data_IF_078227484090
#
_entry.id   IF_078227484090
#
_cell.length_a   1.000
_cell.length_b   1.000
_cell.length_c   1.000
_cell.angle_alpha   90.00
_cell.angle_beta   90.00
_cell.angle_gamma   90.00
#
_symmetry.space_group_name_H-M   'P 1'
#
loop_
_entity.id
_entity.type
_entity.pdbx_description
1 polymer ?
#
# COMPACT_ATOMS: atom_id res chain seq x y z
N UNK A 1 43.96 -17.46 -2.18
CA UNK A 1 42.75 -18.11 -2.00
C UNK A 1 41.20 -17.66 -1.00
N UNK A 2 41.76 -17.76 0.25
CA UNK A 2 40.59 -17.52 1.37
C UNK A 2 40.19 -15.68 1.17
N UNK A 3 40.78 -15.14 0.72
CA UNK A 3 40.30 -13.16 0.19
C UNK A 3 39.26 -13.21 -0.26
N UNK A 4 39.58 -14.03 -1.12
CA UNK A 4 38.63 -13.90 -2.56
C UNK A 4 37.01 -14.23 -2.16
N UNK A 5 37.17 -15.57 -1.65
CA UNK A 5 36.20 -16.29 -0.96
C UNK A 5 35.27 -15.25 0.37
N UNK A 6 35.68 -14.80 0.49
CA UNK A 6 35.24 -13.72 1.91
C UNK A 6 34.93 -12.54 1.49
N UNK A 7 35.50 -12.07 0.16
CA UNK A 7 34.68 -10.73 -0.51
C UNK A 7 33.83 -11.14 -1.57
N UNK A 8 33.69 -12.56 -1.79
CA UNK A 8 32.13 -13.03 -2.32
C UNK A 8 31.25 -13.46 -1.58
N UNK A 9 31.48 -13.64 -0.38
CA UNK A 9 30.50 -14.05 0.42
C UNK A 9 29.79 -12.64 0.96
N UNK A 10 30.69 -11.30 1.20
CA UNK A 10 30.40 -10.40 1.72
C UNK A 10 29.29 -9.53 0.39
N UNK A 11 29.53 -9.61 -0.68
CA UNK A 11 28.97 -9.01 -1.88
C UNK A 11 27.68 -10.07 -1.99
N UNK A 12 27.72 -11.17 -2.02
CA UNK A 12 26.21 -11.78 -1.92
C UNK A 12 25.71 -11.59 -0.84
N UNK A 13 26.04 -11.37 0.58
CA UNK A 13 25.66 -10.85 1.37
C UNK A 13 24.89 -9.68 1.21
N UNK A 14 25.40 -8.45 0.47
CA UNK A 14 25.14 -6.86 0.75
C UNK A 14 23.90 -7.65 -0.52
N UNK A 15 24.01 -8.12 -1.86
CA UNK A 15 22.61 -8.64 -2.70
C UNK A 15 21.70 -8.89 -2.04
N UNK A 16 21.74 -9.97 -1.09
CA UNK A 16 20.24 -10.32 -0.23
C UNK A 16 19.98 -9.74 0.38
N UNK A 17 20.46 -8.65 1.28
CA UNK A 17 19.45 -7.71 1.71
C UNK A 17 19.15 -6.42 0.79
N UNK A 18 20.15 -6.07 -0.04
CA UNK A 18 18.96 -5.30 -0.46
C UNK A 18 18.09 -5.92 -1.71
N UNK A 19 17.93 -6.87 -1.89
CA UNK A 19 16.45 -7.84 -2.75
C UNK A 19 15.41 -7.63 -1.60
N UNK A 20 15.96 -8.14 -0.53
CA UNK A 20 14.48 -7.71 0.86
C UNK A 20 14.11 -6.39 1.19
N UNK A 21 14.82 -5.36 1.16
CA UNK A 21 14.32 -3.85 0.69
C UNK A 21 13.24 -3.80 -0.14
N UNK A 22 13.45 -4.01 -1.49
CA UNK A 22 12.97 -3.65 -2.30
C UNK A 22 11.59 -4.79 -2.46
N UNK A 23 10.58 -5.02 -1.63
CA UNK A 23 9.64 -5.59 -1.22
C UNK A 23 8.32 -4.82 -2.13
N UNK A 24 8.06 -5.00 -3.19
CA UNK A 24 6.99 -4.67 -3.95
C UNK A 24 5.93 -3.95 -3.21
N UNK A 25 5.96 -2.66 -3.35
CA UNK A 25 4.21 -2.31 -2.77
C UNK A 25 2.69 -2.86 -3.42
N UNK A 26 1.70 -3.48 -2.63
CA UNK A 26 1.15 -3.88 -2.56
C UNK A 26 0.15 -2.86 -3.48
N UNK A 27 -0.17 -2.75 -4.42
CA UNK A 27 -1.33 -1.96 -4.94
C UNK A 27 -2.62 -2.70 -4.14
N UNK A 28 -3.51 -2.02 -3.75
CA UNK A 28 -4.41 -3.10 -3.18
C UNK A 28 -5.81 -2.75 -4.54
N UNK A 29 -6.34 -4.09 -4.69
CA UNK A 29 -7.36 -4.56 -6.04
C UNK A 29 -8.39 -3.28 -5.59
N UNK A 30 -9.11 -3.61 -4.31
CA UNK A 30 -10.09 -3.00 -3.79
C UNK A 30 -10.31 -2.38 -2.57
N UNK A 31 -10.69 -0.91 -2.41
CA UNK A 31 -10.38 -0.57 -1.57
C UNK A 31 -11.97 -0.09 -0.71
N UNK A 32 -12.30 -1.19 0.14
CA UNK A 32 -13.85 -0.79 0.86
C UNK A 32 -14.11 0.02 2.17
N UNK A 33 -14.61 1.71 1.83
CA UNK A 33 -14.41 2.26 2.82
C UNK A 33 -15.98 2.44 3.21
N UNK A 34 -16.06 2.06 5.20
CA UNK A 34 -16.99 2.11 5.82
C UNK A 34 -17.34 3.56 6.21
N UNK A 35 -18.06 4.56 5.95
CA UNK A 35 -18.12 6.12 6.48
C UNK A 35 -18.93 5.48 8.00
N UNK A 36 -18.88 6.37 8.96
CA UNK A 36 -19.73 6.50 9.71
C UNK A 36 -20.46 7.39 9.49
N UNK A 37 -21.88 7.30 9.69
CA UNK A 37 -23.23 8.13 9.72
C UNK A 37 -23.75 8.19 8.22
N UNK A 38 -24.15 9.47 7.80
CA UNK A 38 -25.60 9.26 6.62
C UNK A 38 -24.51 9.48 5.09
N UNK A 39 -24.94 9.22 4.11
CA UNK A 39 -24.68 9.73 2.92
C UNK A 39 -24.57 11.19 2.92
N UNK A 40 -23.37 11.66 2.40
CA UNK A 40 -23.38 13.21 1.90
C UNK A 40 -22.82 13.84 3.04
N UNK A 41 -22.61 13.18 3.91
CA UNK A 41 -21.96 14.11 5.59
C UNK A 41 -20.40 13.92 5.18
N UNK A 42 -19.77 14.79 6.26
CA UNK A 42 -18.28 14.89 6.30
C UNK A 42 -17.57 13.50 6.25
N UNK A 43 -17.62 12.58 7.42
CA UNK A 43 -17.07 11.62 6.67
C UNK A 43 -16.75 10.78 5.36
N UNK A 44 -18.47 10.74 4.95
CA UNK A 44 -18.74 10.32 3.35
C UNK A 44 -17.86 10.89 2.50
N UNK A 45 -18.41 12.28 2.49
CA UNK A 45 -17.53 13.32 1.59
C UNK A 45 -15.70 13.02 1.91
N UNK A 46 -15.39 12.86 2.89
CA UNK A 46 -14.10 12.74 2.92
C UNK A 46 -13.30 11.62 2.53
N UNK A 47 -14.17 10.47 2.91
CA UNK A 47 -13.60 9.02 2.04
C UNK A 47 -14.31 8.38 0.49
N UNK A 48 -15.08 9.40 0.07
CA UNK A 48 -14.99 9.67 -1.57
C UNK A 48 -14.15 10.70 -2.34
N UNK A 49 -13.40 11.63 -1.24
CA UNK A 49 -12.33 12.87 -1.98
C UNK A 49 -11.08 11.50 -1.27
N UNK A 50 -10.62 10.89 -0.61
CA UNK A 50 -9.98 10.26 -0.56
C UNK A 50 -9.59 8.86 -1.42
N UNK A 51 -10.54 7.96 -1.66
CA UNK A 51 -10.66 7.02 -2.83
C UNK A 51 -10.65 7.54 -3.61
N UNK A 52 -10.84 8.52 -4.50
CA UNK A 52 -10.70 9.28 -5.78
C UNK A 52 -9.43 9.59 -5.78
N UNK A 53 -8.31 10.14 -4.92
CA UNK A 53 -7.12 10.27 -4.57
C UNK A 53 -6.15 9.32 -4.52
N UNK A 54 -6.45 7.98 -4.03
CA UNK A 54 -6.08 6.77 -4.01
C UNK A 54 -5.98 6.15 -5.63
N UNK A 55 -7.41 6.46 -6.35
CA UNK A 55 -7.06 5.44 -7.56
C UNK A 55 -6.75 6.79 -8.97
N UNK A 56 -6.45 7.66 -8.30
CA UNK A 56 -5.39 9.09 -9.27
C UNK A 56 -4.18 8.54 -9.22
N UNK A 57 -3.83 8.22 -8.08
CA UNK A 57 -2.22 7.83 -7.27
C UNK A 57 -1.61 6.48 -7.67
N UNK A 58 -2.79 5.79 -8.52
CA UNK A 58 -2.18 3.96 -8.61
C UNK A 58 -2.26 3.34 -7.42
N UNK A 59 -2.37 3.50 -6.32
CA UNK A 59 -2.29 3.17 -5.23
C UNK A 59 -3.41 1.87 -4.98
N UNK A 60 -4.99 2.35 -5.69
CA UNK A 60 -6.21 1.57 -5.75
C UNK A 60 -6.94 1.23 -6.91
N UNK A 61 -6.89 0.01 -7.75
CA UNK A 61 -7.75 -0.04 -8.69
C UNK A 61 -8.81 0.33 -8.65
N UNK A 62 -10.09 0.07 -7.94
CA UNK A 62 -11.21 0.04 -7.70
C UNK A 62 -11.30 0.49 -5.73
N UNK A 63 -12.59 1.74 -5.52
CA UNK A 63 -12.83 1.97 -4.32
C UNK A 63 -14.30 1.97 -4.25
N UNK A 64 -14.99 1.51 -3.61
CA UNK A 64 -16.47 1.12 -2.84
C UNK A 64 -16.72 2.00 -1.56
N UNK A 65 -17.83 2.28 -1.24
CA UNK A 65 -18.32 3.12 0.05
C UNK A 65 -19.33 2.58 0.00
N UNK A 66 -19.46 1.91 1.79
CA UNK A 66 -20.68 1.89 2.55
C UNK A 66 -20.82 2.78 3.92
N UNK A 67 -22.03 3.08 3.77
CA UNK A 67 -22.16 4.20 5.08
C UNK A 67 -22.85 3.31 6.04
N UNK A 68 -22.07 3.37 7.06
CA UNK A 68 -23.09 2.20 8.18
C UNK A 68 -23.27 3.03 9.52
N UNK A 69 -24.49 3.41 9.66
CA UNK A 69 -24.64 4.32 11.38
C UNK A 69 -23.26 3.49 12.53
N UNK A 70 -22.52 3.92 13.06
CA UNK A 70 -21.86 3.36 14.04
C UNK A 70 -20.39 2.57 13.63
N UNK A 71 -20.03 2.75 12.62
CA UNK A 71 -19.09 2.40 11.91
C UNK A 71 -17.77 2.94 12.76
#
# INVERSE_FOLDING_TARGET
MSALIRRFSRCMAAGLTAAVLVAPAFALDTVKFMAPGSVGGGYDQTARVLGKAMVEANTAKAVTFENKGGA
#
